data_IF_154171515810
#
_entry.id   IF_154171515810
#
_cell.length_a   1.000
_cell.length_b   1.000
_cell.length_c   1.000
_cell.angle_alpha   90.00
_cell.angle_beta   90.00
_cell.angle_gamma   90.00
#
_symmetry.space_group_name_H-M   'P 1'
#
loop_
_entity.id
_entity.type
_entity.pdbx_description
1 polymer ?
#
# COMPACT_ATOMS: atom_id res chain seq x y z
N UNK A 1 8.03 -1.75 4.16
CA UNK A 1 7.20 -2.12 5.10
C UNK A 1 5.98 -1.67 5.18
N UNK A 2 5.70 -0.28 4.84
CA UNK A 2 4.64 0.41 4.70
C UNK A 2 3.48 -0.42 3.50
N UNK A 3 3.75 0.16 2.02
CA UNK A 3 3.73 -0.84 1.32
C UNK A 3 2.81 -2.39 1.45
N UNK A 4 3.39 -3.38 2.15
CA UNK A 4 3.18 -4.33 2.76
C UNK A 4 1.62 -4.35 3.83
N UNK A 5 2.03 -3.30 4.81
CA UNK A 5 1.03 -3.11 5.79
C UNK A 5 -0.22 -2.69 5.11
N UNK A 6 -0.47 -1.77 4.10
CA UNK A 6 -0.85 -1.12 3.85
C UNK A 6 -2.07 -2.44 2.56
N UNK A 7 -0.74 -3.15 1.42
CA UNK A 7 -1.68 -4.04 1.08
C UNK A 7 -2.18 -5.68 1.78
N UNK A 8 -1.99 -5.69 3.11
CA UNK A 8 -2.20 -7.00 3.89
C UNK A 8 -3.55 -6.37 4.49
N UNK A 9 -3.98 -4.80 4.89
CA UNK A 9 -5.15 -4.12 5.54
C UNK A 9 -6.32 -4.26 4.56
N UNK A 10 -6.46 -4.11 3.30
CA UNK A 10 -7.55 -3.75 2.17
C UNK A 10 -7.30 -5.35 1.42
N UNK A 11 -6.19 -5.47 0.73
CA UNK A 11 -6.60 -6.86 0.50
C UNK A 11 -7.28 -7.69 0.89
N UNK A 12 -6.62 -8.23 1.65
CA UNK A 12 -6.78 -9.30 3.13
C UNK A 12 -8.58 -9.49 3.38
N UNK A 13 -8.83 -8.34 3.87
CA UNK A 13 -10.32 -7.96 4.24
C UNK A 13 -11.18 -8.63 3.21
N UNK A 14 -10.69 -7.76 1.57
CA UNK A 14 -11.73 -7.86 0.77
C UNK A 14 -11.90 -9.45 0.54
N UNK A 15 -10.45 -10.44 0.39
CA UNK A 15 -10.46 -11.63 0.42
C UNK A 15 -11.88 -12.38 1.67
N UNK A 16 -11.14 -12.22 2.45
CA UNK A 16 -11.99 -12.53 3.59
C UNK A 16 -13.50 -12.27 3.57
N UNK A 17 -13.83 -11.21 2.99
CA UNK A 17 -15.39 -10.95 2.59
C UNK A 17 -16.14 -11.61 1.30
N UNK A 18 -15.06 -12.17 0.41
CA UNK A 18 -16.03 -12.73 -1.00
C UNK A 18 -16.46 -13.85 -0.38
N UNK A 19 -16.98 -15.19 0.62
CA UNK A 19 -17.66 -16.04 1.05
C UNK A 19 -19.16 -15.37 1.41
N UNK A 20 -18.67 -14.44 1.70
CA UNK A 20 -20.21 -13.70 2.51
C UNK A 20 -21.27 -13.02 1.55
N UNK A 21 -20.34 -12.24 0.64
CA UNK A 21 -21.11 -11.62 -0.22
C UNK A 21 -21.37 -12.93 -1.94
N UNK A 22 -20.56 -13.82 -1.64
CA UNK A 22 -21.47 -14.98 -2.83
C UNK A 22 -22.21 -15.46 -1.93
N UNK A 23 -22.75 -15.77 -1.01
CA UNK A 23 -23.47 -16.32 -0.26
C UNK A 23 -25.13 -15.65 -0.27
N UNK A 24 -25.14 -14.19 -0.12
CA UNK A 24 -26.09 -13.17 -0.26
C UNK A 24 -26.19 -12.98 -1.68
N UNK A 25 -25.35 -13.35 -3.21
CA UNK A 25 -25.39 -12.77 -3.66
C UNK A 25 -26.60 -14.45 -4.76
N UNK A 26 -26.29 -15.21 -3.92
CA UNK A 26 -26.55 -16.45 -3.96
C UNK A 26 -28.62 -16.82 -3.77
N UNK A 27 -28.82 -15.98 -2.64
CA UNK A 27 -29.69 -16.04 -1.68
C UNK A 27 -30.62 -15.16 -2.43
N UNK A 28 -29.77 -13.47 -3.19
CA UNK A 28 -30.52 -13.12 -4.09
C UNK A 28 -31.21 -13.36 -5.32
N UNK A 29 -30.39 -14.31 -6.22
CA UNK A 29 -30.18 -14.94 -7.62
C UNK A 29 -31.47 -16.01 -7.40
N UNK A 30 -31.76 -16.15 -6.48
CA UNK A 30 -32.88 -17.54 -6.22
C UNK A 30 -34.35 -16.65 -6.40
N UNK A 31 -34.50 -15.40 -5.94
CA UNK A 31 -35.57 -14.83 -6.47
C UNK A 31 -35.36 -13.86 -7.72
N UNK A 32 -34.48 -12.89 -7.79
CA UNK A 32 -34.27 -12.20 -8.61
C UNK A 32 -32.73 -11.92 -9.49
N UNK A 33 -32.64 -12.93 -10.34
CA UNK A 33 -31.29 -13.00 -10.51
C UNK A 33 -30.59 -11.43 -11.49
N UNK A 34 -31.59 -10.21 -12.50
CA UNK A 34 -30.84 -9.44 -11.24
C UNK A 34 -30.38 -8.41 -11.26
N UNK A 35 -31.71 -8.50 -9.94
CA UNK A 35 -31.17 -8.07 -8.48
C UNK A 35 -29.36 -8.47 -7.71
N UNK A 36 -29.44 -9.75 -8.33
CA UNK A 36 -28.00 -10.82 -7.85
C UNK A 36 -27.19 -9.90 -8.68
N UNK A 37 -27.10 -9.58 -9.94
CA UNK A 37 -26.19 -9.26 -11.12
C UNK A 37 -25.71 -7.69 -10.59
N UNK A 38 -26.39 -6.91 -10.07
CA UNK A 38 -26.55 -6.10 -9.75
C UNK A 38 -26.08 -5.48 -8.45
N UNK A 39 -26.35 -6.23 -7.70
CA UNK A 39 -25.37 -6.34 -6.46
C UNK A 39 -24.15 -6.89 -6.48
N UNK A 40 -23.75 -7.77 -7.15
CA UNK A 40 -22.22 -8.23 -6.84
C UNK A 40 -21.56 -6.98 -7.94
N UNK A 41 -22.29 -6.79 -8.85
CA UNK A 41 -21.55 -4.84 -9.64
C UNK A 41 -21.14 -4.18 -8.78
N UNK A 42 -22.15 -3.14 -8.09
CA UNK A 42 -22.45 -2.54 -7.19
C UNK A 42 -21.35 -2.91 -5.87
N UNK A 43 -21.08 -3.78 -5.38
CA UNK A 43 -20.32 -4.31 -4.42
C UNK A 43 -18.92 -4.15 -4.88
N UNK A 44 -18.14 -4.98 -5.75
CA UNK A 44 -17.34 -4.65 -6.44
C UNK A 44 -16.54 -3.53 -6.80
N UNK A 45 -17.46 -2.74 -7.47
CA UNK A 45 -16.88 -1.49 -8.14
C UNK A 45 -16.53 -0.29 -6.86
N UNK A 46 -17.77 -0.48 -5.73
CA UNK A 46 -17.72 0.30 -4.22
C UNK A 46 -16.08 -0.14 -3.94
N UNK A 47 -15.58 -0.88 -3.71
CA UNK A 47 -14.68 -1.87 -3.29
C UNK A 47 -13.48 -1.58 -4.25
N UNK A 48 -13.47 -1.54 -5.65
CA UNK A 48 -12.57 -1.28 -6.07
C UNK A 48 -11.77 0.20 -6.11
N UNK A 49 -13.17 0.70 -6.31
CA UNK A 49 -13.03 2.49 -5.64
C UNK A 49 -12.66 2.58 -4.64
N UNK A 50 -12.47 2.04 -3.55
CA UNK A 50 -12.14 2.26 -2.40
C UNK A 50 -10.66 2.09 -2.10
N UNK A 51 -10.18 0.95 -2.79
CA UNK A 51 -8.84 0.09 -2.71
C UNK A 51 -8.08 1.54 -3.53
N UNK A 52 -8.60 1.74 -5.01
CA UNK A 52 -7.80 3.03 -4.98
C UNK A 52 -7.28 4.16 -4.86
N UNK A 53 -8.96 4.79 -3.84
CA UNK A 53 -8.34 5.70 -3.15
C UNK A 53 -7.29 5.41 -2.09
N UNK A 54 -7.29 4.22 -1.30
CA UNK A 54 -6.60 4.08 -0.61
C UNK A 54 -5.00 3.59 -0.74
N UNK A 55 -5.07 3.88 -2.10
CA UNK A 55 -3.26 3.19 -2.60
C UNK A 55 -2.90 4.92 -2.96
N UNK A 56 -3.51 5.95 -3.20
CA UNK A 56 -3.17 7.33 -3.78
C UNK A 56 -3.32 7.78 -2.67
N UNK A 57 -4.09 7.52 -1.25
CA UNK A 57 -3.62 8.09 -0.20
C UNK A 57 -2.46 7.75 0.64
N UNK A 58 -1.83 6.72 0.28
CA UNK A 58 -0.51 6.26 0.58
C UNK A 58 0.33 6.82 -0.33
N UNK A 59 0.12 6.84 -1.55
CA UNK A 59 1.10 7.32 -2.31
C UNK A 59 1.56 8.94 -1.95
N UNK A 60 0.14 9.64 -1.62
CA UNK A 60 1.07 10.86 -0.72
C UNK A 60 1.37 11.14 0.54
N UNK A 61 1.01 9.92 1.35
CA UNK A 61 2.02 9.61 2.65
C UNK A 61 3.32 9.22 2.60
N UNK A 62 3.51 8.45 1.22
CA UNK A 62 5.17 8.07 0.76
C UNK A 62 6.12 9.43 0.54
N UNK A 63 5.25 10.47 -0.05
CA UNK A 63 6.36 11.38 -0.72
C UNK A 63 6.46 11.88 0.40
N UNK A 64 5.45 12.51 1.74
CA UNK A 64 5.62 12.80 2.73
C UNK A 64 6.56 12.44 3.17
N UNK A 65 6.50 11.14 3.51
CA UNK A 65 7.39 10.62 4.45
C UNK A 65 8.84 10.68 4.55
N UNK A 66 9.33 10.37 2.98
CA UNK A 66 10.13 10.01 2.52
C UNK A 66 11.05 11.18 1.34
N UNK A 67 10.59 12.69 1.68
CA UNK A 67 10.97 13.91 1.10
C UNK A 67 12.45 13.93 1.07
N UNK A 68 13.02 14.32 0.10
CA UNK A 68 14.21 14.99 0.25
C UNK A 68 15.08 13.87 0.58
N UNK A 69 15.34 12.31 0.26
CA UNK A 69 15.79 11.41 1.09
C UNK A 69 15.83 11.24 2.20
N UNK A 70 15.29 12.00 2.89
CA UNK A 70 15.15 11.89 4.21
C UNK A 70 14.25 11.28 4.94
N UNK A 71 13.43 10.66 6.27
CA UNK A 71 12.69 10.27 6.86
C UNK A 71 11.74 10.85 7.91
N UNK A 72 10.44 11.83 7.41
CA UNK A 72 9.82 12.45 7.91
C UNK A 72 9.33 11.15 9.15
N UNK A 73 8.53 11.65 10.35
CA UNK A 73 7.76 10.92 11.42
C UNK A 73 6.88 12.06 12.00
N UNK A 74 5.61 11.51 11.40
CA UNK A 74 5.06 12.55 11.46
C UNK A 74 3.95 12.76 13.05
N UNK A 75 4.12 11.93 14.08
CA UNK A 75 4.03 11.93 15.52
C UNK A 75 4.87 12.53 16.15
N UNK A 76 6.35 12.72 15.82
CA UNK A 76 7.10 13.21 16.77
C UNK A 76 7.43 15.15 15.66
N UNK A 77 7.08 15.05 14.59
CA UNK A 77 6.73 15.92 13.70
C UNK A 77 8.76 16.40 12.90
N UNK A 78 9.33 14.56 13.24
CA UNK A 78 11.01 15.45 13.06
C UNK A 78 11.72 14.52 11.95
N UNK A 79 12.59 15.32 11.33
CA UNK A 79 13.03 14.94 9.86
C UNK A 79 14.01 14.03 10.45
N UNK A 80 14.68 12.60 9.98
CA UNK A 80 15.39 11.81 10.48
C UNK A 80 16.95 11.84 8.97
N UNK A 81 17.69 11.31 8.55
CA UNK A 81 18.37 10.69 7.63
C UNK A 81 18.25 9.15 7.33
N UNK A 82 17.71 8.68 6.14
CA UNK A 82 17.45 7.31 5.71
C UNK A 82 18.88 6.73 5.79
N UNK A 83 18.51 5.48 6.66
CA UNK A 83 19.86 4.75 6.91
C UNK A 83 19.67 3.67 5.90
N UNK A 84 20.61 3.65 5.31
CA UNK A 84 21.03 2.52 4.23
C UNK A 84 21.22 1.21 4.76
N UNK A 85 21.42 0.04 4.14
CA UNK A 85 21.18 -1.13 4.82
C UNK A 85 23.04 -1.21 4.37
N UNK A 86 23.74 -1.86 5.01
CA UNK A 86 25.83 -1.68 5.07
C UNK A 86 26.06 -2.22 4.10
N UNK A 87 25.28 -3.61 3.49
CA UNK A 87 25.89 -4.35 2.45
C UNK A 87 25.51 -3.27 0.96
N UNK A 88 24.43 -2.44 1.23
CA UNK A 88 24.27 -1.57 0.08
C UNK A 88 25.59 -0.52 -0.22
N UNK A 89 25.42 0.17 1.04
CA UNK A 89 27.14 0.90 1.17
C UNK A 89 28.47 0.31 0.46
N UNK A 90 28.51 -1.39 0.96
CA UNK A 90 29.58 -1.72 0.52
C UNK A 90 29.49 -2.21 -1.36
N UNK A 91 28.38 -2.35 -1.93
CA UNK A 91 28.10 -2.76 -3.07
C UNK A 91 28.12 -1.33 -3.70
N UNK A 92 28.00 0.10 -3.38
CA UNK A 92 27.93 1.30 -3.97
C UNK A 92 29.36 1.43 -3.95
N UNK A 93 30.10 1.42 -2.71
CA UNK A 93 31.64 1.53 -2.80
C UNK A 93 32.75 0.53 -3.56
N UNK A 94 31.77 -0.46 -3.95
CA UNK A 94 32.77 -1.54 -5.16
C UNK A 94 32.13 -1.08 -6.42
N UNK A 95 31.33 -0.67 -6.76
CA UNK A 95 30.52 -0.32 -8.19
C UNK A 95 31.19 1.26 -8.44
N UNK A 96 31.05 1.95 -7.60
CA UNK A 96 31.20 3.24 -7.89
C UNK A 96 32.69 3.82 -7.92
N UNK A 97 33.37 2.70 -7.89
CA UNK A 97 35.24 3.12 -6.85
C UNK A 97 35.22 4.29 -6.51
N UNK A 98 34.21 4.38 -5.16
CA UNK A 98 34.37 6.19 -4.09
C UNK A 98 35.65 6.04 -4.08
N UNK A 99 36.04 6.84 -4.05
CA UNK A 99 37.33 7.87 -2.85
C UNK A 99 37.10 7.94 -1.72
N UNK A 100 37.76 7.57 -0.82
CA UNK A 100 37.73 8.43 0.69
C UNK A 100 37.47 9.60 0.35
N UNK A 101 36.57 10.54 0.32
CA UNK A 101 37.26 12.00 0.92
C UNK A 101 38.01 12.54 2.07
N UNK A 102 38.74 13.11 1.95
CA UNK A 102 39.99 13.26 2.85
C UNK A 102 38.69 14.66 3.69
N UNK A 103 39.09 14.25 5.32
CA UNK A 103 38.52 14.45 6.34
C UNK A 103 38.80 16.05 5.91
N UNK A 104 37.72 17.24 6.52
CA UNK A 104 37.91 18.70 6.53
C UNK A 104 38.13 18.68 7.78
#
# INVERSE_FOLDING_TARGET
EDVRAEQVRWESEAIERIPHFDRLAAEIYAGDPEKALRFLTDTWVTHAESLIQAWWDLGDALLVKYNHFRMYNPETRRTGRIVYPEEWKKAIVANEKLKPQKKR
#
